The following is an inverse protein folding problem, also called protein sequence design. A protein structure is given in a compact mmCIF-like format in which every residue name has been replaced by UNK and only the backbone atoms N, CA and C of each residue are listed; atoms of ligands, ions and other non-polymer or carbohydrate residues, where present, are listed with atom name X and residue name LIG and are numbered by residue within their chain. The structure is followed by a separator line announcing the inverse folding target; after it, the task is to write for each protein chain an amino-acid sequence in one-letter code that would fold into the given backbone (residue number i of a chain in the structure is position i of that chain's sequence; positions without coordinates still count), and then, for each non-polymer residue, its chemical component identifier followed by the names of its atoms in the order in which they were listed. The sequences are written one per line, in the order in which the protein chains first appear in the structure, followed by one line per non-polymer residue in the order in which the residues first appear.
data_IF_443644660052
#
_entry.id   IF_443644660052
#
_cell.length_a   1.000
_cell.length_b   1.000
_cell.length_c   1.000
_cell.angle_alpha   90.00
_cell.angle_beta   90.00
_cell.angle_gamma   90.00
#
_symmetry.space_group_name_H-M   'P 1'
#
loop_
_entity.id
_entity.type
_entity.pdbx_description
1 polymer ?
#
# COMPACT_ATOMS: atom_id res chain seq x y z
N UNK A 1 -1.80 -15.38 -31.35
CA UNK A 1 -0.75 -15.37 -30.65
C UNK A 1 -1.58 -16.16 -29.29
N UNK A 2 -0.37 -17.20 -28.74
CA UNK A 2 -0.81 -18.26 -27.56
C UNK A 2 -0.99 -17.80 -26.34
N UNK A 3 -2.29 -18.07 -25.78
CA UNK A 3 -2.35 -16.83 -24.45
C UNK A 3 -1.16 -17.66 -23.83
N UNK A 4 -0.61 -17.15 -22.13
CA UNK A 4 0.31 -17.62 -21.44
C UNK A 4 -0.23 -18.19 -20.25
N UNK A 5 -1.69 -17.92 -20.08
CA UNK A 5 -2.14 -18.84 -19.43
C UNK A 5 -2.96 -20.04 -19.86
N UNK A 6 -2.70 -20.61 -21.23
CA UNK A 6 -3.24 -21.75 -21.84
C UNK A 6 -3.29 -23.02 -20.91
N UNK A 7 -1.69 -23.28 -21.29
CA UNK A 7 -1.55 -25.06 -20.77
C UNK A 7 -2.08 -24.93 -19.28
N UNK A 8 -1.71 -23.65 -18.39
CA UNK A 8 -1.81 -23.33 -17.21
C UNK A 8 -3.52 -23.47 -16.50
N UNK A 9 -4.49 -23.25 -17.30
CA UNK A 9 -5.98 -23.17 -17.55
C UNK A 9 -6.55 -24.67 -17.48
N UNK A 10 -5.74 -25.59 -18.67
CA UNK A 10 -6.25 -26.95 -18.88
C UNK A 10 -5.76 -27.99 -17.29
N UNK A 11 -5.25 -27.24 -17.00
CA UNK A 11 -4.84 -27.99 -15.82
C UNK A 11 -4.95 -27.68 -13.99
N UNK A 12 -5.31 -26.26 -14.31
CA UNK A 12 -5.69 -25.47 -12.96
C UNK A 12 -6.66 -24.54 -12.93
N UNK A 13 -7.69 -24.64 -14.20
CA UNK A 13 -8.23 -23.51 -14.05
C UNK A 13 -8.94 -22.58 -13.21
N UNK A 14 -9.60 -23.34 -12.02
CA UNK A 14 -10.29 -22.94 -10.55
C UNK A 14 -8.87 -21.99 -9.88
N UNK A 15 -8.20 -21.87 -10.14
CA UNK A 15 -6.80 -21.54 -9.41
C UNK A 15 -6.32 -20.24 -9.95
N UNK A 16 -6.51 -20.47 -11.49
CA UNK A 16 -6.00 -19.50 -12.30
C UNK A 16 -7.24 -18.33 -11.97
N UNK A 17 -8.47 -18.66 -12.53
CA UNK A 17 -9.35 -17.78 -11.99
C UNK A 17 -9.75 -17.24 -10.93
N UNK A 18 -9.58 -17.49 -9.67
CA UNK A 18 -9.12 -17.00 -8.61
C UNK A 18 -7.72 -16.17 -8.27
N UNK A 19 -6.90 -16.45 -8.90
CA UNK A 19 -5.34 -15.84 -8.82
C UNK A 19 -6.07 -14.41 -10.06
N UNK A 20 -6.68 -14.36 -11.27
CA UNK A 20 -6.93 -13.29 -11.55
C UNK A 20 -8.53 -12.14 -10.94
N UNK A 21 -8.81 -13.21 -10.23
CA UNK A 21 -9.98 -12.31 -9.79
C UNK A 21 -9.64 -11.59 -8.42
N UNK A 22 -8.72 -12.08 -7.52
CA UNK A 22 -8.46 -11.64 -6.05
C UNK A 22 -6.99 -10.34 -6.49
N UNK A 23 -6.41 -10.19 -7.79
CA UNK A 23 -5.70 -9.80 -7.81
C UNK A 23 -6.31 -7.97 -8.79
N UNK A 24 -7.56 -8.12 -9.13
CA UNK A 24 -8.29 -7.10 -9.57
C UNK A 24 -10.12 -6.55 -8.39
N UNK A 25 -9.99 -7.18 -7.72
CA UNK A 25 -11.35 -6.97 -6.05
C UNK A 25 -10.27 -5.81 -5.74
N UNK A 26 -8.92 -5.62 -5.70
CA UNK A 26 -8.64 -4.72 -4.76
C UNK A 26 -7.43 -4.26 -5.04
N UNK A 27 -6.52 -3.33 -4.41
CA UNK A 27 -5.50 -2.44 -4.83
C UNK A 27 -4.08 -3.55 -4.80
N UNK A 28 -4.90 -4.25 -3.51
CA UNK A 28 -3.56 -5.38 -3.09
C UNK A 28 -4.21 -6.81 -2.58
N UNK A 29 -3.35 -7.66 -2.94
CA UNK A 29 -3.90 -8.95 -2.28
C UNK A 29 -2.42 -9.64 -1.62
N UNK A 30 -3.16 -9.67 -0.40
CA UNK A 30 -2.07 -10.76 0.84
C UNK A 30 -2.03 -11.96 0.68
N UNK A 31 -0.81 -12.50 0.78
CA UNK A 31 -0.72 -13.49 1.42
C UNK A 31 -1.45 -14.07 2.28
N UNK A 32 -1.90 -13.75 3.31
CA UNK A 32 -2.75 -14.18 4.53
C UNK A 32 -4.23 -14.05 4.09
N UNK A 33 -4.42 -12.95 2.87
CA UNK A 33 -6.16 -13.61 2.70
C UNK A 33 -6.54 -14.35 1.73
N UNK A 34 -5.26 -15.36 0.98
CA UNK A 34 -5.44 -17.07 0.60
C UNK A 34 -4.08 -17.30 0.19
N UNK A 35 -3.56 -17.83 1.44
CA UNK A 35 -2.45 -18.53 0.90
C UNK A 35 -1.99 -19.68 -0.53
N UNK A 36 -3.03 -20.16 -0.62
CA UNK A 36 -2.70 -21.61 -1.52
C UNK A 36 -2.86 -20.58 -2.93
N UNK A 37 -3.75 -19.22 -3.42
CA UNK A 37 -3.92 -19.08 -4.12
C UNK A 37 -2.41 -17.88 -4.42
N UNK A 38 -2.04 -17.40 -3.55
CA UNK A 38 -0.74 -16.51 -3.39
C UNK A 38 0.18 -17.12 -3.70
N UNK A 39 0.79 -18.66 -3.18
CA UNK A 39 1.98 -19.23 -3.76
C UNK A 39 1.43 -20.13 -4.85
N UNK A 40 0.57 -19.94 -5.33
CA UNK A 40 0.03 -20.42 -6.94
C UNK A 40 0.99 -19.57 -7.94
N UNK A 41 0.41 -17.98 -7.76
CA UNK A 41 0.37 -16.82 -8.22
C UNK A 41 1.70 -16.94 -8.30
N UNK A 42 2.45 -16.88 -7.11
CA UNK A 42 4.09 -16.88 -6.88
C UNK A 42 4.96 -17.93 -7.86
N UNK A 43 4.65 -19.19 -8.05
CA UNK A 43 5.01 -20.02 -8.43
C UNK A 43 4.74 -20.01 -9.67
N UNK A 44 4.19 -19.37 -10.43
CA UNK A 44 3.62 -19.02 -11.94
C UNK A 44 3.59 -17.38 -12.37
N UNK A 45 4.61 -16.80 -11.52
CA UNK A 45 4.31 -15.47 -11.49
C UNK A 45 4.58 -14.99 -13.36
N UNK A 46 5.80 -15.75 -13.69
CA UNK A 46 5.91 -15.49 -15.34
C UNK A 46 4.49 -15.47 -16.09
N UNK A 47 4.09 -16.44 -16.24
CA UNK A 47 2.89 -16.61 -16.79
C UNK A 47 1.77 -15.19 -16.56
N UNK A 48 1.61 -14.94 -15.38
CA UNK A 48 0.83 -13.81 -15.20
C UNK A 48 1.40 -12.42 -15.40
N UNK A 49 2.20 -12.88 -15.03
CA UNK A 49 3.00 -11.08 -15.61
C UNK A 49 2.94 -11.17 -17.14
N UNK A 50 3.24 -11.98 -17.50
CA UNK A 50 3.18 -11.83 -19.45
C UNK A 50 1.61 -11.69 -19.87
N UNK A 51 0.65 -12.25 -18.92
CA UNK A 51 -0.77 -12.28 -19.39
C UNK A 51 -1.17 -10.86 -19.18
N UNK A 52 -0.75 -10.34 -17.77
CA UNK A 52 -0.79 -8.83 -17.79
C UNK A 52 -0.47 -7.53 -18.85
N UNK A 53 0.67 -7.97 -19.13
CA UNK A 53 1.30 -7.06 -20.04
C UNK A 53 0.72 -7.16 -21.09
N UNK A 54 0.87 -8.55 -22.25
CA UNK A 54 0.24 -8.90 -23.37
C UNK A 54 -1.06 -8.14 -23.52
N UNK A 55 -2.16 -8.00 -22.59
CA UNK A 55 -3.35 -8.33 -22.70
C UNK A 55 -4.30 -6.65 -22.23
N UNK A 56 -3.18 -6.47 -21.49
CA UNK A 56 -3.82 -5.13 -20.41
C UNK A 56 -3.06 -3.81 -20.15
N UNK A 57 -1.55 -4.11 -21.32
CA UNK A 57 -0.20 -2.96 -20.58
C UNK A 57 0.05 -3.20 -19.07
N UNK A 58 -0.22 -3.77 -18.20
CA UNK A 58 -0.48 -3.78 -16.68
C UNK A 58 0.52 -4.31 -16.25
N UNK A 59 1.76 -4.40 -15.23
CA UNK A 59 2.89 -4.63 -14.41
C UNK A 59 2.40 -5.83 -13.37
N UNK A 60 2.55 -6.71 -13.30
CA UNK A 60 2.11 -7.39 -11.96
C UNK A 60 3.47 -7.30 -10.97
N UNK A 61 3.13 -6.63 -10.11
CA UNK A 61 4.22 -6.44 -8.77
C UNK A 61 3.85 -7.45 -7.85
N UNK A 62 5.24 -8.23 -7.52
CA UNK A 62 4.68 -9.18 -6.46
C UNK A 62 5.73 -9.34 -5.68
N UNK A 63 5.93 -9.40 -4.41
CA UNK A 63 6.82 -9.54 -2.93
C UNK A 63 6.26 -10.68 -2.13
N UNK A 64 7.33 -10.96 -1.09
CA UNK A 64 7.02 -12.23 -0.12
C UNK A 64 6.06 -12.12 0.81
N UNK A 65 5.43 -10.77 0.75
CA UNK A 65 3.89 -10.58 1.47
C UNK A 65 2.58 -10.19 0.54
N UNK A 66 2.42 -9.62 -0.65
CA UNK A 66 1.89 -9.17 -1.00
C UNK A 66 2.27 -8.98 -2.81
N UNK A 67 0.95 -9.09 -3.44
CA UNK A 67 0.93 -8.74 -5.00
C UNK A 67 0.05 -7.69 -5.24
N UNK A 68 -0.09 -7.15 -6.23
CA UNK A 68 -0.49 -5.87 -7.16
C UNK A 68 -0.23 -5.73 -8.46
N UNK A 69 -1.71 -5.65 -9.17
CA UNK A 69 -1.61 -5.01 -10.67
C UNK A 69 -1.35 -3.30 -10.64
N UNK A 70 -0.67 -3.06 -11.28
CA UNK A 70 -0.48 -1.73 -11.66
C UNK A 70 -0.50 -0.81 -12.82
N UNK A 71 -1.16 0.02 -12.80
CA UNK A 71 -2.57 0.21 -14.62
C UNK A 71 -1.72 1.39 -14.51
N UNK A 72 -1.04 1.46 -15.78
CA UNK A 72 0.20 3.11 -15.58
C UNK A 72 -1.26 3.77 -16.23
N UNK A 73 -1.56 3.35 -17.46
CA UNK A 73 -2.70 3.80 -18.44
C UNK A 73 -3.76 3.28 -18.37
N UNK A 74 -4.70 4.93 -18.83
CA UNK A 74 -6.02 4.99 -18.66
C UNK A 74 -6.77 5.14 -20.01
N UNK A 75 -7.48 4.09 -20.52
CA UNK A 75 -7.93 4.12 -22.14
C UNK A 75 -9.09 4.79 -22.30
N UNK A 76 -10.00 5.17 -20.79
CA UNK A 76 -11.50 5.38 -21.25
C UNK A 76 -10.63 7.24 -21.07
N UNK A 77 -11.19 8.34 -21.77
CA UNK A 77 -11.16 9.42 -21.96
C UNK A 77 -12.29 10.16 -21.60
N UNK A 78 -13.51 9.37 -21.03
CA UNK A 78 -14.24 10.06 -20.44
C UNK A 78 -14.45 9.93 -18.74
N UNK A 79 -13.66 8.50 -18.38
CA UNK A 79 -13.46 8.92 -17.17
C UNK A 79 -12.80 10.13 -16.23
N UNK A 80 -12.80 11.10 -15.58
CA UNK A 80 -12.14 11.75 -14.77
C UNK A 80 -11.11 11.48 -14.34
N UNK A 81 -9.75 12.21 -13.53
CA UNK A 81 -8.98 12.11 -12.88
C UNK A 81 -10.44 11.90 -11.01
N UNK A 82 -11.30 12.63 -11.49
CA UNK A 82 -12.01 12.27 -10.03
C UNK A 82 -12.78 10.62 -9.94
N UNK A 83 -12.71 10.49 -11.01
CA UNK A 83 -13.74 9.16 -11.13
C UNK A 83 -12.98 8.09 -11.14
N UNK A 84 -11.63 8.16 -11.34
CA UNK A 84 -10.83 6.88 -11.16
C UNK A 84 -10.41 6.27 -9.75
N UNK A 85 -10.73 5.65 -9.51
CA UNK A 85 -10.56 4.60 -7.98
C UNK A 85 -8.77 4.75 -7.87
N UNK A 86 -8.34 5.09 -7.23
CA UNK A 86 -7.08 5.57 -6.66
C UNK A 86 -7.00 5.92 -5.79
N UNK A 87 -5.74 5.30 -4.80
CA UNK A 87 -5.17 5.66 -3.32
C UNK A 87 -4.65 7.27 -3.74
N UNK A 88 -4.68 8.08 -3.20
CA UNK A 88 -4.41 9.23 -3.22
C UNK A 88 -5.43 10.08 -2.21
N UNK A 89 -4.65 11.00 -1.43
CA UNK A 89 -4.60 12.36 -1.04
C UNK A 89 -4.94 13.63 -1.77
N UNK A 90 -6.22 14.43 -1.78
CA UNK A 90 -6.37 15.78 -3.05
C UNK A 90 -5.71 16.81 -2.06
N UNK A 91 -6.35 17.15 -0.48
CA UNK A 91 -5.83 18.27 0.55
C UNK A 91 -4.61 18.47 1.31
N UNK A 92 -3.36 19.32 1.25
CA UNK A 92 -2.24 19.60 1.43
C UNK A 92 -2.70 18.90 3.13
N UNK A 93 -3.32 19.10 4.13
CA UNK A 93 -3.34 18.30 5.20
C UNK A 93 -3.36 17.06 4.89
N UNK A 94 -3.99 16.68 4.41
CA UNK A 94 -4.30 15.28 4.26
C UNK A 94 -2.65 14.43 3.75
N UNK A 95 -2.50 14.73 2.54
CA UNK A 95 -1.24 14.94 2.44
C UNK A 95 -0.02 14.80 3.52
N UNK A 96 0.01 16.13 4.15
CA UNK A 96 0.86 15.96 5.04
C UNK A 96 0.56 15.03 6.35
N UNK A 97 -0.32 14.85 6.21
CA UNK A 97 -0.86 14.17 7.55
C UNK A 97 -0.36 12.51 7.07
N UNK A 98 -0.42 12.38 5.91
CA UNK A 98 0.00 11.08 5.72
C UNK A 98 1.58 11.12 5.75
N UNK A 99 1.99 11.75 5.44
CA UNK A 99 3.67 11.68 5.39
C UNK A 99 4.34 11.34 6.30
N UNK A 100 3.44 12.53 7.77
CA UNK A 100 3.72 12.32 9.29
C UNK A 100 3.52 10.69 9.52
N UNK A 101 2.56 10.17 8.87
CA UNK A 101 2.12 8.34 9.49
C UNK A 101 3.23 7.58 8.70
N UNK A 102 3.52 8.09 7.20
CA UNK A 102 4.72 7.24 7.01
C UNK A 102 6.25 7.23 7.82
N UNK A 103 6.44 8.42 8.49
CA UNK A 103 7.73 9.01 9.44
C UNK A 103 7.42 8.00 10.55
N UNK A 104 6.04 8.54 11.20
CA UNK A 104 5.76 7.40 12.45
C UNK A 104 6.21 5.96 12.29
N UNK A 105 5.93 5.66 11.29
CA UNK A 105 5.82 4.09 10.74
C UNK A 105 7.56 3.73 10.60
N UNK A 106 8.63 4.74 10.15
CA UNK A 106 9.72 4.38 10.10
C UNK A 106 10.26 4.50 11.33
N UNK A 107 9.63 5.78 12.44
CA UNK A 107 10.65 5.67 13.61
C UNK A 107 10.11 4.44 14.47
N UNK A 108 8.92 4.00 14.40
CA UNK A 108 8.40 2.47 15.45
C UNK A 108 8.98 1.69 14.65
N UNK A 109 9.04 1.12 13.02
CA UNK A 109 10.13 0.19 13.03
C UNK A 109 11.28 0.39 13.24
N UNK A 110 12.34 1.05 13.65
CA UNK A 110 13.17 0.95 13.98
C UNK A 110 13.69 1.35 15.72
N UNK A 111 12.33 1.87 16.24
CA UNK A 111 12.69 1.40 17.81
C UNK A 111 12.38 0.07 17.93
N UNK A 112 11.41 -0.73 17.42
CA UNK A 112 10.94 -1.78 17.70
C UNK A 112 11.78 -3.17 16.87
N UNK A 113 12.93 -2.26 16.50
CA UNK A 113 14.19 -3.26 15.67
C UNK A 113 13.89 -4.51 14.46
N UNK A 114 12.38 -3.87 13.81
CA UNK A 114 11.32 -4.65 13.25
C UNK A 114 12.20 -4.44 11.74
N UNK A 115 12.07 -5.02 11.00
CA UNK A 115 12.54 -5.10 9.18
C UNK A 115 11.26 -5.27 8.36
N UNK A 116 11.66 -4.97 7.19
CA UNK A 116 10.42 -5.64 6.14
C UNK A 116 10.39 -6.93 5.69
N UNK A 117 11.27 -7.73 6.09
CA UNK A 117 11.24 -9.04 6.30
C UNK A 117 10.33 -9.91 7.32
N UNK A 118 10.12 -8.61 8.42
CA UNK A 118 9.54 -10.15 9.73
C UNK A 118 8.59 -10.30 8.86
N UNK A 119 7.74 -11.56 9.71
CA UNK A 119 6.82 -11.97 9.38
C UNK A 119 5.21 -11.25 10.39
N UNK A 120 6.06 -10.74 11.51
CA UNK A 120 4.42 -9.76 12.06
C UNK A 120 4.95 -8.84 11.69
N UNK A 121 3.57 -7.73 11.56
CA UNK A 121 3.65 -6.58 11.17
C UNK A 121 3.55 -5.80 12.68
N UNK A 122 3.97 -4.63 12.48
CA UNK A 122 3.77 -3.55 13.10
C UNK A 122 2.52 -3.17 13.28
N UNK A 123 2.29 -3.01 14.96
CA UNK A 123 0.84 -2.81 15.79
C UNK A 123 1.23 -1.64 16.06
N UNK A 124 0.41 -0.62 16.35
CA UNK A 124 0.41 0.74 16.95
C UNK A 124 -0.99 0.87 17.71
N UNK A 125 -1.32 1.79 18.52
CA UNK A 125 -2.28 2.63 19.13
C UNK A 125 -2.73 3.61 18.29
N UNK A 126 -3.65 4.00 18.18
CA UNK A 126 -4.28 5.60 17.87
C UNK A 126 -3.77 6.54 18.35
N UNK A 127 -3.94 6.73 19.46
CA UNK A 127 -3.50 7.59 20.25
C UNK A 127 -1.38 7.74 20.29
N UNK A 128 -1.18 6.71 20.12
CA UNK A 128 0.52 6.82 19.60
C UNK A 128 0.73 7.48 18.80
N UNK A 129 0.00 7.64 18.16
CA UNK A 129 -0.20 8.13 16.54
C UNK A 129 -0.64 9.60 16.32
N UNK A 130 -1.50 9.86 17.07
CA UNK A 130 -2.33 11.03 17.63
C UNK A 130 -0.78 11.60 18.20
N UNK A 131 -0.52 11.63 19.20
CA UNK A 131 0.63 12.26 19.61
C UNK A 131 1.69 12.99 19.14
N UNK A 132 2.07 11.06 18.03
CA UNK A 132 3.23 11.77 17.74
C UNK A 132 2.95 12.84 16.96
N UNK A 133 1.55 12.75 15.67
CA UNK A 133 1.71 13.66 15.01
C UNK A 133 1.40 14.95 15.28
N UNK A 134 0.75 14.99 16.64
CA UNK A 134 0.79 16.23 16.81
C UNK A 134 2.04 17.34 17.84
N UNK A 135 2.89 16.13 17.91
CA UNK A 135 3.96 16.58 18.27
C UNK A 135 4.90 17.38 17.11
N UNK A 136 5.36 16.52 15.87
CA UNK A 136 5.54 16.70 15.02
C UNK A 136 5.02 18.30 13.64
N UNK A 137 3.72 18.45 14.01
CA UNK A 137 3.15 19.39 13.63
C UNK A 137 3.84 20.20 14.66
N UNK A 138 3.58 20.63 15.55
CA UNK A 138 4.34 21.71 16.48
C UNK A 138 5.72 22.05 16.47
N UNK A 139 6.37 21.05 16.04
CA UNK A 139 8.17 20.96 16.10
C UNK A 139 8.04 21.49 14.19
N UNK A 140 7.36 20.78 13.51
CA UNK A 140 7.26 21.59 12.03
C UNK A 140 6.79 23.01 11.59
N UNK A 141 5.29 23.61 12.22
CA UNK A 141 4.77 24.88 11.82
C UNK A 141 4.08 25.00 13.81
N UNK A 142 5.33 25.59 14.86
CA UNK A 142 4.99 26.23 15.56
C UNK A 142 3.99 27.21 15.86
N UNK A 143 3.97 28.31 14.75
CA UNK A 143 2.97 29.90 14.97
C UNK A 143 1.20 28.80 14.15
N UNK A 144 1.04 27.61 14.08
CA UNK A 144 0.42 26.98 13.77
C UNK A 144 -0.49 25.92 14.57
N UNK A 145 0.79 25.58 15.95
CA UNK A 145 0.45 24.34 16.46
C UNK A 145 -1.09 24.22 17.41
N UNK A 146 -0.92 25.59 18.02
CA UNK A 146 -2.22 25.70 19.15
C UNK A 146 -3.81 26.15 18.01
N UNK A 147 -3.45 26.47 16.82
CA UNK A 147 -5.05 26.63 15.91
C UNK A 147 -5.20 26.08 15.00
N UNK A 148 -4.54 25.45 14.36
CA UNK A 148 -4.38 24.89 12.94
C UNK A 148 -4.16 23.27 13.10
N UNK A 149 -3.09 22.82 14.10
CA UNK A 149 -2.73 21.85 13.71
C UNK A 149 -2.70 21.59 15.77
N UNK A 150 -3.62 21.71 16.55
CA UNK A 150 -4.07 21.50 18.20
C UNK A 150 -4.29 20.09 17.58
N UNK A 151 -4.21 19.18 18.71
CA UNK A 151 -4.44 17.81 18.94
C UNK A 151 -6.19 17.69 18.84
N UNK A 152 -7.01 18.41 19.18
CA UNK A 152 -8.44 17.82 18.80
C UNK A 152 -8.55 18.22 17.30
N UNK A 153 -8.22 19.27 16.59
CA UNK A 153 -7.94 19.52 14.73
C UNK A 153 -7.52 18.17 14.41
N UNK A 154 -6.45 17.94 14.65
CA UNK A 154 -5.59 16.85 14.18
C UNK A 154 -6.27 15.51 14.54
N UNK A 155 -7.00 15.60 15.38
CA UNK A 155 -7.77 13.71 15.53
C UNK A 155 -9.35 14.45 14.48
N UNK A 156 -9.83 15.35 14.85
CA UNK A 156 -11.07 15.33 13.93
C UNK A 156 -11.35 15.87 12.98
N UNK A 157 -9.94 16.06 12.24
CA UNK A 157 -9.77 16.68 10.66
C UNK A 157 -9.06 15.95 9.71
N UNK A 158 -8.14 15.79 10.38
CA UNK A 158 -6.38 14.81 9.86
C UNK A 158 -6.94 13.56 9.94
N UNK A 159 -6.89 13.16 11.28
CA UNK A 159 -6.65 11.61 11.37
C UNK A 159 -8.22 10.64 10.77
N UNK A 160 -9.07 11.84 10.83
CA UNK A 160 -10.70 10.76 10.58
C UNK A 160 -10.94 10.92 9.58
N UNK A 161 -10.32 11.86 8.43
CA UNK A 161 -10.22 11.98 6.80
C UNK A 161 -9.07 10.69 6.12
N UNK A 162 -7.83 10.69 6.80
CA UNK A 162 -6.90 9.49 6.43
C UNK A 162 -6.81 8.77 6.52
N UNK A 163 -7.56 7.95 7.72
CA UNK A 163 -7.39 6.86 8.54
C UNK A 163 -8.80 5.85 7.89
N UNK A 164 -10.00 6.37 7.69
CA UNK A 164 -11.30 5.30 6.36
C UNK A 164 -10.15 4.95 5.08
N UNK A 165 -9.55 5.98 4.24
CA UNK A 165 -8.94 5.49 3.14
C UNK A 165 -7.84 4.89 3.38
N UNK A 166 -6.81 4.83 4.38
CA UNK A 166 -5.65 4.22 4.47
C UNK A 166 -6.53 2.31 4.64
N UNK A 167 -7.42 2.23 5.48
CA UNK A 167 -8.31 1.16 5.85
C UNK A 167 -9.14 0.32 4.44
N UNK A 168 -9.47 1.73 3.85
CA UNK A 168 -10.28 1.31 2.28
C UNK A 168 -9.24 0.41 1.56
N UNK A 169 -7.93 1.24 1.20
CA UNK A 169 -7.30 0.59 0.56
C UNK A 169 -6.08 0.05 1.19
N UNK A 170 -6.21 -0.80 2.18
CA UNK A 170 -5.57 -1.92 2.97
C UNK A 170 -4.43 -1.52 3.22
N UNK A 171 -4.04 -0.16 3.47
CA UNK A 171 -2.83 0.34 4.20
C UNK A 171 -2.68 0.18 5.69
N UNK A 172 -3.81 0.07 6.37
CA UNK A 172 -3.90 -0.54 7.52
C UNK A 172 -5.13 -1.07 7.94
N UNK A 173 -5.21 -1.93 9.07
CA UNK A 173 -6.35 -2.79 9.57
C UNK A 173 -6.53 -2.59 11.00
N UNK A 174 -7.79 -2.29 11.28
CA UNK A 174 -7.85 -2.50 12.97
C UNK A 174 -8.30 -3.50 13.96
N UNK A 175 -7.41 -3.46 14.77
CA UNK A 175 -7.29 -5.14 15.39
C UNK A 175 -8.71 -5.33 16.73
N UNK A 176 -10.08 -6.26 16.12
CA UNK A 176 -10.81 -5.97 17.31
C UNK A 176 -10.37 -6.22 18.54
N UNK A 177 -10.44 -5.42 19.23
CA UNK A 177 -10.39 -5.37 20.92
C UNK A 177 -10.90 -6.65 21.32
N UNK A 178 -10.60 -6.89 22.66
CA UNK A 178 -9.97 -8.16 23.49
C UNK A 178 -11.81 -7.63 23.81
N UNK A 179 -12.38 -9.38 23.82
CA UNK A 179 -14.17 -9.44 24.00
C UNK A 179 -14.35 -9.14 25.53
N UNK A 180 -13.40 -9.16 26.30
CA UNK A 180 -13.08 -8.62 27.99
C UNK A 180 -13.57 -6.95 27.78
N UNK A 181 -12.74 -6.30 27.57
CA UNK A 181 -12.94 -4.64 27.77
C UNK A 181 -14.29 -4.30 26.82
N UNK A 182 -14.98 -3.84 27.56
CA UNK A 182 -16.03 -3.19 27.35
C UNK A 182 -16.13 -2.00 26.54
N UNK A 183 -16.85 -0.63 26.47
CA UNK A 183 -16.80 0.32 25.42
C UNK A 183 -15.19 0.87 25.91
N UNK A 184 -14.47 0.43 24.65
CA UNK A 184 -12.72 1.41 24.64
C UNK A 184 -12.94 2.40 23.77
N UNK A 185 -11.96 3.80 24.37
CA UNK A 185 -12.04 4.98 23.63
C UNK A 185 -10.99 4.85 22.51
N UNK A 186 -11.47 5.82 21.51
CA UNK A 186 -10.74 6.03 20.11
C UNK A 186 -9.32 5.80 19.96
N UNK A 187 -8.65 6.26 21.06
CA UNK A 187 -7.39 6.28 21.31
C UNK A 187 -6.89 5.23 21.63
N UNK A 188 -7.52 3.96 22.06
CA UNK A 188 -6.94 2.40 22.29
C UNK A 188 -7.14 2.31 21.22
N UNK A 189 -7.43 1.94 19.84
CA UNK A 189 -7.80 1.32 19.33
C UNK A 189 -6.67 1.20 18.69
N UNK A 190 -6.17 -0.37 18.59
CA UNK A 190 -5.07 -1.04 17.74
C UNK A 190 -4.93 -0.93 16.09
N UNK A 191 -4.11 -0.41 15.84
CA UNK A 191 -3.99 -0.76 14.24
C UNK A 191 -2.68 -1.38 14.08
N UNK A 192 -3.16 -2.37 13.06
CA UNK A 192 -1.76 -3.26 12.37
C UNK A 192 -1.85 -2.42 10.68
N UNK A 193 -0.14 -2.06 10.55
CA UNK A 193 0.44 -1.84 9.55
C UNK A 193 0.66 -3.04 8.19
N UNK A 194 -0.38 -3.31 7.53
CA UNK A 194 -0.27 -3.97 6.70
C UNK A 194 0.42 -4.16 5.19
N UNK A 195 0.79 -5.16 4.73
CA UNK A 195 2.26 -5.20 3.78
C UNK A 195 2.46 -4.16 2.83
N UNK A 196 1.14 -3.89 2.49
CA UNK A 196 1.25 -2.28 1.35
C UNK A 196 2.00 -1.13 1.94
N UNK A 197 2.00 -0.55 3.10
CA UNK A 197 3.05 0.54 3.81
C UNK A 197 4.27 0.37 3.72
N UNK A 198 5.09 -0.96 3.83
CA UNK A 198 5.98 -0.91 3.46
C UNK A 198 6.69 -0.39 2.27
N UNK A 199 5.89 -0.45 1.41
CA UNK A 199 6.51 0.00 -0.23
C UNK A 199 6.34 1.66 0.06
N UNK A 200 5.90 2.27 1.02
CA UNK A 200 6.67 3.94 1.35
C UNK A 200 7.31 4.00 1.87
N UNK A 201 7.91 2.81 2.79
CA UNK A 201 9.11 3.15 3.20
C UNK A 201 10.28 3.72 2.21
N UNK A 202 11.22 4.74 2.79
CA UNK A 202 12.15 6.01 2.16
C UNK A 202 13.25 4.77 1.90
N UNK A 203 14.18 3.78 2.44
CA UNK A 203 14.79 2.35 1.92
C UNK A 203 13.93 2.00 0.70
N UNK A 204 12.52 2.01 0.69
CA UNK A 204 12.11 0.64 -0.18
C UNK A 204 12.12 1.56 -1.39
N UNK A 205 11.50 2.57 -1.35
CA UNK A 205 11.04 3.67 -2.64
C UNK A 205 12.66 4.13 -3.15
N UNK A 206 13.84 4.52 -1.97
CA UNK A 206 15.01 4.61 -3.04
C UNK A 206 15.36 3.20 -3.82
N UNK A 207 15.52 2.19 -3.25
CA UNK A 207 15.45 0.88 -3.92
C UNK A 207 14.56 1.34 -5.55
N UNK A 208 13.14 1.39 -5.40
CA UNK A 208 12.12 1.16 -6.49
C UNK A 208 12.77 2.45 -7.06
N UNK A 209 13.00 4.16 -6.79
CA UNK A 209 13.66 4.65 -7.59
C UNK A 209 15.30 4.16 -8.11
N UNK A 210 15.89 3.57 -7.48
CA UNK A 210 16.86 3.37 -8.10
C UNK A 210 17.10 2.19 -9.83
N UNK A 211 15.74 1.33 -9.22
CA UNK A 211 15.38 0.15 -10.42
C UNK A 211 14.76 1.20 -11.31
N UNK A 212 13.96 1.53 -11.32
CA UNK A 212 13.25 2.65 -12.08
C UNK A 212 13.69 3.53 -13.14
N UNK A 213 15.58 4.52 -11.91
CA UNK A 213 16.10 4.77 -13.06
C UNK A 213 17.00 3.83 -13.92
N UNK A 214 17.85 2.44 -13.35
CA UNK A 214 18.37 1.78 -14.33
C UNK A 214 17.66 1.24 -15.35
N UNK A 215 16.43 0.85 -15.42
CA UNK A 215 15.46 0.93 -16.79
C UNK A 215 15.21 1.54 -17.32
N UNK A 216 15.23 3.25 -17.46
CA UNK A 216 15.05 4.23 -17.91
C UNK A 216 16.48 4.72 -18.41
N UNK A 217 17.66 4.42 -17.98
CA UNK A 217 19.32 4.55 -18.69
C UNK A 217 19.79 3.51 -19.82
N UNK A 218 19.08 2.32 -20.20
CA UNK A 218 19.06 1.83 -21.55
C UNK A 218 18.03 1.84 -22.07
N UNK A 219 18.27 3.14 -23.61
CA UNK A 219 18.09 2.75 -24.81
C UNK A 219 19.35 3.73 -25.58
N UNK A 220 19.81 2.96 -26.45
CA UNK A 220 20.60 3.44 -27.38
C UNK A 220 22.37 3.76 -27.07
N UNK A 221 22.87 2.91 -27.45
CA UNK A 221 24.34 2.37 -27.33
C UNK A 221 24.84 1.39 -28.80
N UNK A 222 23.66 1.06 -29.21
CA UNK A 222 24.57 0.14 -31.05
C UNK A 222 23.43 0.72 -31.82
N UNK A 223 24.09 1.55 -32.69
CA UNK A 223 23.19 1.53 -34.52
C UNK A 223 24.45 2.76 -34.85
N UNK A 224 25.67 2.44 -35.03
CA UNK A 224 26.26 3.56 -36.78
C UNK A 224 27.40 2.53 -36.87
N UNK A 225 26.78 1.61 -38.25
CA UNK A 225 27.75 1.38 -39.67
C UNK A 225 28.18 2.46 -40.01
#
# INVERSE_FOLDING_TARGET
MENPLETLIETSRERVVAALNVLTEAPYFYREDNEEVFFFLRRHRQLFSEFFERYFDWRLVLDDRCARVHKDKWHNPAITASQRDLFGFRKRDECLAFMMLLEFFEHQMDENSMTVEDRDSLKFRLGSLLAYLVARFAELYPELAETRYSEEHVRRNLLRAIMPVLERYRFLRPLPPPKELGRIDEAEIIYEALPAMYHYNAKALSRWLGETAQTAAEPEGDLAQ
#
